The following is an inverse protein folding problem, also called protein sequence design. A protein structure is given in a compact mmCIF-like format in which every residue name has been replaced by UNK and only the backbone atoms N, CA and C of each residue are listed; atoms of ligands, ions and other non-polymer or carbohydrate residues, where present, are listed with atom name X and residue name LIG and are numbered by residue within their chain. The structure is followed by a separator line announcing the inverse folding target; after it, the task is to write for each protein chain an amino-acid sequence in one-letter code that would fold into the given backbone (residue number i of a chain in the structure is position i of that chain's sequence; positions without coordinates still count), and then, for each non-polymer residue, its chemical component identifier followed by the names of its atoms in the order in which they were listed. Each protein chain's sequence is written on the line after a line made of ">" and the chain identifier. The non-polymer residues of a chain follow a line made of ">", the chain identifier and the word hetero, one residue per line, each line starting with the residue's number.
data_IF_532019523090
#
_entry.id   IF_532019523090
#
_cell.length_a   1.000
_cell.length_b   1.000
_cell.length_c   1.000
_cell.angle_alpha   90.00
_cell.angle_beta   90.00
_cell.angle_gamma   90.00
#
_symmetry.space_group_name_H-M   'P 1'
#
loop_
_entity.id
_entity.type
_entity.pdbx_description
1 polymer ?
#
# COMPACT_ATOMS: atom_id res chain seq x y z
N UNK A 1 -1.94 14.16 -18.52
CA UNK A 1 -2.49 12.66 -18.07
C UNK A 1 -3.83 12.63 -17.99
N UNK A 2 -4.95 11.55 -18.65
CA UNK A 2 -5.95 11.62 -19.00
C UNK A 2 -6.24 10.75 -18.40
N UNK A 3 -8.12 11.35 -18.21
CA UNK A 3 -8.46 10.57 -16.77
C UNK A 3 -8.39 8.97 -17.21
N UNK A 4 -8.71 8.20 -18.03
CA UNK A 4 -8.21 6.85 -17.99
C UNK A 4 -7.07 6.44 -17.44
N UNK A 5 -5.89 7.43 -17.54
CA UNK A 5 -4.58 7.17 -16.69
C UNK A 5 -4.38 7.06 -15.38
N UNK A 6 -5.13 8.10 -15.33
CA UNK A 6 -5.33 8.14 -13.11
C UNK A 6 -6.19 6.88 -12.84
N UNK A 7 -7.49 6.86 -13.85
CA UNK A 7 -7.79 5.37 -13.34
C UNK A 7 -7.33 4.42 -12.88
N UNK A 8 -6.06 3.84 -14.34
CA UNK A 8 -5.03 2.79 -13.83
C UNK A 8 -4.31 3.06 -13.28
N UNK A 9 -4.00 4.43 -13.03
CA UNK A 9 -3.21 4.53 -11.99
C UNK A 9 -3.65 4.12 -10.24
N UNK A 10 -4.60 5.02 -9.93
CA UNK A 10 -5.46 4.58 -8.54
C UNK A 10 -5.92 3.18 -8.36
N UNK A 11 -6.23 2.48 -9.64
CA UNK A 11 -6.74 0.70 -9.37
C UNK A 11 -5.22 0.44 -9.17
N UNK A 12 -4.04 0.48 -9.84
CA UNK A 12 -2.55 -0.18 -9.68
C UNK A 12 -2.10 0.17 -8.27
N UNK A 13 -2.49 1.16 -7.74
CA UNK A 13 -1.96 1.36 -6.38
C UNK A 13 -3.13 0.58 -5.27
N UNK A 14 -4.25 0.87 -5.41
CA UNK A 14 -4.89 0.00 -5.04
C UNK A 14 -4.12 -1.31 -4.46
N UNK A 15 -4.34 -1.94 -5.59
CA UNK A 15 -3.81 -3.91 -6.03
C UNK A 15 -2.99 -3.72 -4.93
N UNK A 16 -1.74 -3.29 -5.56
CA UNK A 16 -0.21 -3.40 -5.21
C UNK A 16 0.56 -2.63 -4.71
N UNK A 17 -0.05 -1.25 -3.61
CA UNK A 17 0.37 -0.72 -2.68
C UNK A 17 -0.63 -1.36 -1.67
N UNK A 18 -1.72 -0.47 -1.32
CA UNK A 18 -2.32 -0.46 -0.28
C UNK A 18 -3.37 -1.86 0.36
N UNK A 19 -3.15 -2.26 -1.00
CA UNK A 19 -4.12 -3.91 -0.62
C UNK A 19 -2.93 -5.04 -0.42
N UNK A 20 -1.27 -4.52 -0.88
CA UNK A 20 -0.33 -6.05 -0.27
C UNK A 20 1.06 -5.38 1.16
N UNK A 21 0.62 -4.16 1.34
CA UNK A 21 1.56 -3.93 1.88
C UNK A 21 0.89 -3.12 3.06
N UNK A 22 1.59 -4.00 3.97
CA UNK A 22 0.70 -3.07 5.63
C UNK A 22 1.55 -2.15 6.23
N UNK A 23 3.12 -2.09 5.73
CA UNK A 23 3.68 -0.58 6.02
C UNK A 23 4.86 -1.16 5.65
N UNK A 24 5.54 0.16 4.58
CA UNK A 24 6.30 -0.11 4.00
C UNK A 24 8.27 0.21 4.00
N UNK A 25 7.85 0.12 5.43
CA UNK A 25 9.36 0.12 6.48
C UNK A 25 9.58 -0.99 6.75
N UNK A 26 9.12 -2.15 6.64
CA UNK A 26 9.01 -3.54 6.95
C UNK A 26 9.94 -4.52 5.57
N UNK A 27 10.09 -5.45 6.28
CA UNK A 27 10.39 -6.54 5.23
C UNK A 27 9.72 -7.20 4.32
N UNK A 28 9.37 -7.25 2.90
CA UNK A 28 8.35 -7.48 1.83
C UNK A 28 7.45 -8.16 2.31
N UNK A 29 8.02 -9.67 2.69
CA UNK A 29 7.39 -10.56 3.04
C UNK A 29 6.34 -10.36 4.18
N UNK A 30 7.29 -9.75 5.34
CA UNK A 30 6.34 -9.66 6.46
C UNK A 30 5.51 -8.75 6.15
N UNK A 31 5.65 -7.79 5.85
CA UNK A 31 4.43 -6.47 5.27
C UNK A 31 3.58 -7.25 4.47
N UNK A 32 3.53 -8.21 3.58
CA UNK A 32 2.76 -8.39 3.09
C UNK A 32 1.43 -9.46 3.89
N UNK A 33 2.16 -10.43 4.91
CA UNK A 33 1.43 -11.56 5.99
C UNK A 33 1.07 -10.49 6.84
N UNK A 34 1.18 -9.58 7.09
CA UNK A 34 0.79 -8.35 8.32
C UNK A 34 -1.00 -8.07 7.61
N UNK A 35 -0.46 -7.67 6.19
CA UNK A 35 -1.52 -7.11 5.85
C UNK A 35 -2.69 -8.25 5.09
N UNK A 36 -2.03 -9.64 5.17
CA UNK A 36 -3.14 -10.79 4.80
C UNK A 36 -3.70 -10.98 6.02
N UNK A 37 -3.36 -10.52 6.88
CA UNK A 37 -3.95 -10.68 8.40
C UNK A 37 -4.98 -9.85 8.72
N UNK A 38 -4.51 -8.81 8.40
CA UNK A 38 -5.83 -7.37 8.34
C UNK A 38 -6.73 -7.27 7.05
N UNK A 39 -6.86 -8.03 6.37
CA UNK A 39 -8.03 -8.31 5.64
C UNK A 39 -8.51 -9.46 5.77
N UNK A 40 -8.03 -10.56 6.38
CA UNK A 40 -8.43 -11.76 7.08
C UNK A 40 -9.15 -11.83 8.17
N UNK A 41 -8.90 -10.62 9.18
CA UNK A 41 -9.89 -10.38 10.06
C UNK A 41 -11.51 -9.45 9.40
N UNK A 42 -11.78 -8.99 8.76
CA UNK A 42 -12.55 -8.72 8.03
C UNK A 42 -13.52 -9.45 7.15
N UNK A 43 -12.46 -10.89 6.46
CA UNK A 43 -13.15 -11.27 5.86
C UNK A 43 -13.32 -12.94 6.42
N UNK A 44 -13.14 -13.09 7.46
CA UNK A 44 -13.60 -14.18 8.37
C UNK A 44 -14.55 -13.56 9.79
N UNK A 45 -14.80 -12.50 9.66
CA UNK A 45 -16.36 -11.82 10.80
C UNK A 45 -17.21 -12.25 9.85
N UNK A 46 -18.46 -12.85 10.35
CA UNK A 46 -19.58 -13.08 10.21
C UNK A 46 -20.03 -11.65 9.77
N UNK A 47 -20.80 -11.64 8.99
CA UNK A 47 -21.19 -10.31 8.00
C UNK A 47 -22.26 -9.41 9.18
N UNK A 48 -22.07 -7.96 9.13
CA UNK A 48 -22.89 -7.10 9.95
C UNK A 48 -23.89 -6.88 9.74
N UNK A 49 -25.14 -7.42 11.02
CA UNK A 49 -26.27 -7.24 10.49
C UNK A 49 -26.50 -5.67 10.79
N UNK A 50 -25.98 -4.64 10.65
CA UNK A 50 -26.35 -3.62 10.86
C UNK A 50 -25.03 -2.30 11.15
N UNK A 51 -25.10 -1.02 10.73
CA UNK A 51 -24.19 -0.29 10.14
C UNK A 51 -23.26 -0.22 11.77
N UNK A 52 -24.03 0.12 12.98
CA UNK A 52 -23.03 -0.41 14.12
C UNK A 52 -21.85 -1.19 14.44
N UNK A 53 -22.43 -2.57 14.00
CA UNK A 53 -21.67 -4.01 14.05
C UNK A 53 -20.29 -3.47 12.85
N UNK A 54 -20.56 -2.79 11.37
CA UNK A 54 -19.61 -2.79 10.73
C UNK A 54 -18.67 -1.60 10.68
N UNK A 55 -19.35 -0.74 11.99
CA UNK A 55 -18.36 0.39 12.61
C UNK A 55 -17.09 0.01 13.29
N UNK A 56 -17.99 -0.96 14.53
CA UNK A 56 -17.07 -1.55 15.67
C UNK A 56 -16.13 -2.77 14.70
N UNK A 57 -16.23 -3.31 13.75
CA UNK A 57 -15.97 -4.05 13.19
C UNK A 57 -14.65 -3.49 12.42
N UNK A 58 -14.24 -2.07 12.08
CA UNK A 58 -14.00 -1.20 11.12
C UNK A 58 -12.78 -0.70 12.28
N UNK A 59 -13.61 -0.62 13.32
CA UNK A 59 -13.02 -0.37 14.73
C UNK A 59 -11.51 -0.87 15.16
N UNK A 60 -12.37 -2.25 15.30
CA UNK A 60 -11.53 -3.80 15.68
C UNK A 60 -10.09 -3.75 14.65
N UNK A 61 -10.47 -3.31 13.56
CA UNK A 61 -9.66 -3.66 12.65
C UNK A 61 -8.10 -2.49 12.47
N UNK A 62 -8.46 -1.32 12.52
CA UNK A 62 -7.86 0.28 13.01
C UNK A 62 -7.12 0.02 14.09
N UNK A 63 -7.88 -0.54 15.32
CA UNK A 63 -7.16 -1.14 16.59
C UNK A 63 -6.20 -1.98 16.37
N UNK A 64 -6.40 -2.65 15.80
CA UNK A 64 -5.29 -3.95 15.78
C UNK A 64 -3.89 -3.39 14.82
N UNK A 65 -4.35 -3.06 13.82
CA UNK A 65 -3.20 -1.84 13.27
C UNK A 65 -2.79 -0.76 13.76
N UNK A 66 -2.99 -0.59 14.67
CA UNK A 66 -2.25 0.71 15.51
C UNK A 66 -1.47 -0.16 16.70
N UNK A 67 -1.85 -1.02 17.18
CA UNK A 67 -1.61 -1.78 18.64
C UNK A 67 -0.25 -2.48 17.60
N UNK A 68 -0.20 -3.01 16.65
CA UNK A 68 0.50 -3.64 16.00
C UNK A 68 1.79 -2.65 15.65
N UNK A 69 1.45 -1.47 14.90
CA UNK A 69 2.36 -0.86 14.82
C UNK A 69 3.25 -0.31 15.91
N UNK A 70 2.81 0.13 17.23
CA UNK A 70 3.27 -0.17 18.65
C UNK A 70 4.62 -1.12 18.81
N UNK A 71 3.64 -2.32 18.42
CA UNK A 71 4.63 -3.36 18.92
C UNK A 71 5.47 -3.30 18.31
N UNK A 72 5.83 -3.31 16.90
CA UNK A 72 6.80 -3.62 15.80
C UNK A 72 7.88 -1.70 15.82
N UNK A 73 7.62 -1.16 16.85
CA UNK A 73 8.41 0.83 16.98
C UNK A 73 9.91 0.43 16.87
N UNK A 74 10.19 -1.01 17.97
CA UNK A 74 11.82 -1.00 17.41
C UNK A 74 11.94 -1.29 16.07
N UNK A 75 11.16 -1.99 15.58
CA UNK A 75 12.09 -2.22 13.95
C UNK A 75 11.66 -1.00 12.82
N UNK A 76 10.48 -0.51 13.37
CA UNK A 76 9.89 0.84 12.46
C UNK A 76 11.17 2.05 12.86
N UNK A 77 11.41 2.13 13.98
CA UNK A 77 12.45 3.43 14.19
C UNK A 77 13.70 2.70 13.69
N UNK A 78 14.15 1.44 13.49
CA UNK A 78 15.86 0.77 12.96
C UNK A 78 15.76 1.52 11.90
N UNK A 79 17.38 1.46 11.86
CA UNK A 79 18.17 1.89 10.51
C UNK A 79 17.94 1.16 9.11
N UNK A 80 17.70 -0.04 9.14
CA UNK A 80 17.09 -0.96 8.30
C UNK A 80 15.94 -0.81 7.76
N UNK A 81 15.12 0.24 8.68
CA UNK A 81 13.61 0.70 7.85
C UNK A 81 13.95 1.45 7.09
N UNK A 82 14.40 2.59 7.59
CA UNK A 82 14.55 3.48 6.00
C UNK A 82 15.18 3.16 4.50
N UNK A 83 16.01 2.00 5.02
CA UNK A 83 16.55 1.15 3.49
C UNK A 83 14.86 -0.22 3.14
N UNK A 84 14.87 -0.77 3.87
CA UNK A 84 13.57 -1.68 3.34
C UNK A 84 12.31 -0.40 2.63
N UNK A 85 12.14 0.88 3.05
CA UNK A 85 11.04 2.32 2.30
C UNK A 85 11.88 2.42 1.43
N UNK A 86 12.65 2.82 1.00
CA UNK A 86 13.91 2.60 -0.32
C UNK A 86 13.54 1.48 -1.65
N UNK A 87 13.66 0.59 -1.08
CA UNK A 87 14.00 -0.89 -1.75
C UNK A 87 12.61 -0.98 -2.13
N UNK A 88 11.49 -1.30 -1.43
CA UNK A 88 10.10 -0.71 -1.82
C UNK A 88 9.80 0.32 -2.67
N UNK A 89 9.86 1.54 -2.67
CA UNK A 89 9.90 2.82 -3.54
C UNK A 89 10.26 2.51 -5.27
N UNK A 90 11.40 1.96 -4.97
CA UNK A 90 12.49 1.48 -6.19
C UNK A 90 11.72 0.62 -6.90
N UNK A 91 11.35 -0.59 -6.50
CA UNK A 91 10.62 -1.78 -6.28
C UNK A 91 8.82 -1.40 -7.28
N UNK A 92 8.44 -0.76 -6.31
CA UNK A 92 7.00 -0.10 -7.08
C UNK A 92 7.12 0.82 -8.17
N UNK A 93 7.92 1.67 -8.46
CA UNK A 93 8.15 2.47 -9.32
C UNK A 93 8.62 1.58 -10.66
N UNK A 94 9.02 0.83 -10.75
CA UNK A 94 10.05 -0.07 -11.61
C UNK A 94 8.63 -0.87 -12.50
N UNK A 95 7.79 -1.59 -11.00
CA UNK A 95 6.89 -2.15 -11.00
C UNK A 95 5.21 -1.42 -11.75
N UNK A 96 5.18 -0.17 -11.47
CA UNK A 96 4.21 0.61 -12.07
C UNK A 96 4.60 1.31 -13.83
N UNK A 97 5.60 1.61 -13.53
CA UNK A 97 6.06 1.64 -15.13
C UNK A 97 6.40 1.14 -15.99
N UNK A 98 6.86 -0.12 -15.55
CA UNK A 98 6.00 -1.51 -16.50
C UNK A 98 4.61 -2.03 -16.93
N UNK A 99 4.25 -1.43 -16.03
CA UNK A 99 2.73 -1.74 -16.04
C UNK A 99 1.96 -0.84 -16.87
N UNK A 100 2.57 0.72 -16.83
CA UNK A 100 2.24 1.61 -18.09
C UNK A 100 2.83 1.32 -18.97
N UNK A 101 3.73 1.46 -19.28
CA UNK A 101 4.28 0.68 -20.79
C UNK A 101 3.20 -0.72 -21.80
N UNK A 102 2.76 -1.15 -20.84
CA UNK A 102 2.09 -2.83 -21.14
C UNK A 102 0.81 -2.14 -21.52
N UNK A 103 0.44 -0.70 -20.81
CA UNK A 103 -1.26 -0.80 -21.49
C UNK A 103 -1.39 0.96 -22.03
N UNK A 104 -0.40 1.24 -22.24
CA UNK A 104 -0.07 2.68 -23.16
C UNK A 104 0.58 2.60 -24.58
N UNK A 105 -0.40 3.01 -25.25
CA UNK A 105 0.69 2.87 -26.63
C UNK A 105 1.65 3.14 -27.12
N UNK A 106 1.94 4.49 -26.68
CA UNK A 106 2.78 5.72 -26.90
C UNK A 106 3.90 6.12 -25.85
N UNK A 107 3.82 5.13 -24.87
CA UNK A 107 5.14 5.41 -23.82
C UNK A 107 6.34 5.68 -23.74
N UNK A 108 6.73 5.76 -24.66
CA UNK A 108 8.19 5.85 -24.90
C UNK A 108 8.63 7.50 -25.09
N UNK A 109 7.99 8.30 -25.46
CA UNK A 109 7.73 9.80 -25.56
C UNK A 109 7.91 10.94 -24.27
N UNK A 110 7.56 10.41 -23.00
CA UNK A 110 6.98 11.60 -21.85
C UNK A 110 7.58 11.04 -20.80
N UNK A 111 8.46 10.90 -20.11
CA UNK A 111 9.33 10.77 -18.92
C UNK A 111 8.59 10.46 -18.06
N UNK A 112 7.45 9.43 -18.16
CA UNK A 112 7.20 8.40 -17.74
C UNK A 112 7.66 7.95 -16.25
N UNK A 113 8.95 7.90 -15.91
CA UNK A 113 9.71 7.15 -15.06
C UNK A 113 9.02 8.52 -13.85
N UNK A 114 9.39 9.78 -13.99
CA UNK A 114 9.38 10.96 -12.89
C UNK A 114 8.61 10.85 -12.81
N UNK A 115 7.42 10.88 -13.63
CA UNK A 115 5.90 11.00 -13.05
C UNK A 115 5.92 9.70 -12.12
N UNK A 116 6.10 8.59 -12.12
CA UNK A 116 5.51 7.49 -11.36
C UNK A 116 6.48 7.26 -10.27
N UNK A 117 7.97 7.37 -10.67
CA UNK A 117 8.42 8.41 -8.68
C UNK A 117 7.96 8.92 -8.01
N UNK A 118 7.28 9.74 -8.26
CA UNK A 118 6.59 10.73 -6.96
C UNK A 118 5.02 10.29 -6.67
N UNK A 119 4.38 9.53 -7.92
CA UNK A 119 3.14 9.05 -7.61
C UNK A 119 3.02 7.83 -6.42
N UNK A 120 4.60 7.17 -6.53
CA UNK A 120 4.56 6.35 -5.60
C UNK A 120 5.52 6.47 -4.55
N UNK A 121 6.25 7.70 -4.41
CA UNK A 121 6.48 8.14 -3.09
C UNK A 121 5.30 8.64 -2.43
N UNK A 122 4.38 9.46 -2.91
CA UNK A 122 2.82 9.69 -2.16
C UNK A 122 1.92 8.86 -1.55
N UNK A 123 2.09 7.78 -2.50
CA UNK A 123 1.04 6.56 -2.23
C UNK A 123 1.89 5.61 -0.63
N UNK A 124 3.17 5.37 -0.93
CA UNK A 124 3.57 5.39 0.25
C UNK A 124 4.20 5.83 1.25
N UNK A 125 4.23 7.51 1.26
CA UNK A 125 3.71 7.97 1.97
C UNK A 125 2.24 8.53 2.63
N UNK A 126 1.61 8.01 1.86
CA UNK A 126 0.23 7.31 2.69
C UNK A 126 0.32 6.25 3.52
N UNK A 127 0.84 5.23 2.85
CA UNK A 127 1.05 3.68 3.68
C UNK A 127 1.91 3.69 4.92
N UNK A 128 2.74 4.80 4.72
CA UNK A 128 3.55 4.64 6.37
C UNK A 128 2.83 5.58 7.50
N UNK A 129 1.33 6.19 6.97
CA UNK A 129 0.40 6.84 8.12
C UNK A 129 -0.42 6.47 8.21
N UNK A 130 -0.80 5.59 7.26
CA UNK A 130 -2.67 4.69 7.74
C UNK A 130 -2.41 4.27 8.99
N UNK A 131 -3.83 4.80 9.73
CA UNK A 131 -4.11 4.13 10.81
C UNK A 131 -4.35 3.06 11.12
#
# INVERSE_FOLDING_TARGET
>A
MTAVGRATIARWLNDEIFGKCFHPALDLGFSAELKRVEQNIRFFAAPPPNQDEADALTAKITQWRLTTMEGLAYRLNSAHAAQAKADFIQMAVSNLTAHLMNHLHDAADHGFQGNATSIIELAVGIASHLP
#
